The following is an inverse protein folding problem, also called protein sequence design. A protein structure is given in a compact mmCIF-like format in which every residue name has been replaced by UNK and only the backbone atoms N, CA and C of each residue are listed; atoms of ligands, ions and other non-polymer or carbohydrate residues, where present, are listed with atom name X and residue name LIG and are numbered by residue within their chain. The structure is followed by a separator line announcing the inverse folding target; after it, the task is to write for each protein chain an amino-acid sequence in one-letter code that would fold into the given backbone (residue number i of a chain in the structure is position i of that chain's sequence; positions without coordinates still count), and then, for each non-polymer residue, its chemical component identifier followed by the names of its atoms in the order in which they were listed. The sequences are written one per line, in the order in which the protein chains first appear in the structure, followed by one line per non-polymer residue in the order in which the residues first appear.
data_IF_552368450632
#
_entry.id   IF_552368450632
#
_cell.length_a   1.000
_cell.length_b   1.000
_cell.length_c   1.000
_cell.angle_alpha   90.00
_cell.angle_beta   90.00
_cell.angle_gamma   90.00
#
_symmetry.space_group_name_H-M   'P 1'
#
loop_
_entity.id
_entity.type
_entity.pdbx_description
1 polymer ?
#
# COMPACT_ATOMS: atom_id res chain seq x y z
N UNK A 1 -13.79 1.44 -20.38
CA UNK A 1 -12.29 0.81 -19.78
C UNK A 1 -11.90 1.26 -18.55
N UNK A 2 -11.50 1.02 -17.70
CA UNK A 2 -10.77 1.06 -16.06
C UNK A 2 -9.74 1.76 -16.79
N UNK A 3 -9.83 3.17 -16.55
CA UNK A 3 -8.39 4.07 -16.89
C UNK A 3 -7.01 3.51 -16.42
N UNK A 4 -6.64 2.98 -17.01
CA UNK A 4 -4.83 2.25 -17.36
C UNK A 4 -4.17 2.50 -15.95
N UNK A 5 -4.37 3.19 -14.94
CA UNK A 5 -3.78 4.46 -14.00
C UNK A 5 -4.05 3.25 -12.52
N UNK A 6 -5.69 3.00 -12.74
CA UNK A 6 -5.89 2.48 -11.52
C UNK A 6 -5.87 0.85 -11.20
N UNK A 7 -5.33 -0.20 -12.63
CA UNK A 7 -4.83 -1.26 -12.18
C UNK A 7 -3.63 -1.10 -11.49
N UNK A 8 -2.69 -0.38 -12.06
CA UNK A 8 -1.28 -0.13 -11.27
C UNK A 8 -1.09 0.07 -9.92
N UNK A 9 -2.15 0.72 -9.46
CA UNK A 9 -3.08 1.24 -8.31
C UNK A 9 -2.79 0.48 -7.61
N UNK A 10 -3.62 -0.42 -7.64
CA UNK A 10 -4.67 -1.46 -7.28
C UNK A 10 -2.95 -2.36 -6.78
N UNK A 11 -2.51 -3.25 -8.03
CA UNK A 11 -1.36 -3.97 -7.94
C UNK A 11 -0.03 -3.19 -6.43
N UNK A 12 0.36 -1.64 -6.98
CA UNK A 12 1.37 -0.82 -5.94
C UNK A 12 0.76 -1.39 -4.38
N UNK A 13 -0.76 -0.81 -3.89
CA UNK A 13 -1.20 -1.06 -2.96
C UNK A 13 -1.02 -1.66 -2.27
N UNK A 14 -1.63 -3.25 -3.12
CA UNK A 14 -0.93 -4.90 -2.46
C UNK A 14 0.67 -5.18 -2.41
N UNK A 15 1.54 -4.66 -3.31
CA UNK A 15 2.84 -4.78 -2.74
C UNK A 15 3.31 -4.12 -1.83
N UNK A 16 2.52 -2.74 -1.33
CA UNK A 16 2.46 -1.92 -0.22
C UNK A 16 2.43 -2.72 1.01
N UNK A 17 1.22 -3.52 0.47
CA UNK A 17 0.69 -4.68 1.91
C UNK A 17 1.51 -5.26 2.19
N UNK A 18 1.78 -6.59 1.32
CA UNK A 18 2.92 -7.49 1.57
C UNK A 18 4.10 -6.97 2.14
N UNK A 19 4.60 -5.98 1.42
CA UNK A 19 6.11 -6.02 2.28
C UNK A 19 5.94 -5.48 3.66
N UNK A 20 4.55 -4.26 4.23
CA UNK A 20 4.31 -3.94 5.39
C UNK A 20 3.83 -5.27 6.57
N UNK A 21 3.28 -6.42 5.73
CA UNK A 21 3.59 -7.62 6.56
C UNK A 21 4.74 -8.28 6.52
N UNK A 22 5.60 -8.44 5.59
CA UNK A 22 6.53 -8.89 5.48
C UNK A 22 7.89 -8.57 6.78
N UNK A 23 7.78 -7.06 6.66
CA UNK A 23 8.57 -6.06 7.45
C UNK A 23 7.56 -5.59 8.64
N UNK A 24 7.76 -5.50 9.87
CA UNK A 24 6.57 -5.07 10.91
C UNK A 24 7.48 -4.02 11.36
N UNK A 25 8.10 -4.04 11.73
CA UNK A 25 9.22 -3.23 12.42
C UNK A 25 9.60 -2.02 11.76
N UNK A 26 9.42 -2.14 9.82
CA UNK A 26 9.88 -1.23 9.08
C UNK A 26 8.69 0.25 9.58
N UNK A 27 9.74 1.28 9.55
CA UNK A 27 8.78 2.60 9.75
C UNK A 27 8.12 3.08 8.57
N UNK A 28 7.13 3.90 8.31
CA UNK A 28 6.60 4.07 7.27
C UNK A 28 7.38 5.02 6.44
N UNK A 29 8.44 5.31 6.68
CA UNK A 29 9.16 6.48 5.80
C UNK A 29 9.70 5.33 5.17
N UNK A 30 10.77 4.22 6.03
CA UNK A 30 10.99 2.96 4.91
C UNK A 30 10.56 2.52 4.10
N UNK A 31 8.86 1.97 4.45
CA UNK A 31 8.65 1.26 3.12
C UNK A 31 7.81 2.25 2.33
N UNK A 32 8.09 3.61 2.50
CA UNK A 32 7.40 4.38 1.06
C UNK A 32 8.76 4.85 0.34
N UNK A 33 9.78 4.93 0.86
CA UNK A 33 11.20 4.57 -0.58
C UNK A 33 11.24 3.70 -1.36
N UNK A 34 11.23 2.55 -1.23
CA UNK A 34 10.96 1.54 -2.48
C UNK A 34 9.53 2.00 -3.52
N UNK A 35 8.79 2.47 -3.17
CA UNK A 35 7.66 3.12 -4.39
C UNK A 35 7.78 4.74 -4.43
N UNK A 36 8.60 5.36 -4.01
CA UNK A 36 8.79 6.32 -4.64
C UNK A 36 7.13 7.25 -4.28
N UNK A 37 7.05 6.89 -2.98
CA UNK A 37 5.25 7.87 -2.05
C UNK A 37 5.79 8.50 -1.26
N UNK A 38 4.75 9.25 -0.62
CA UNK A 38 4.95 9.79 0.63
C UNK A 38 4.62 8.68 1.70
N UNK A 39 4.69 9.22 2.95
CA UNK A 39 4.42 7.70 4.14
C UNK A 39 3.15 8.40 4.67
N UNK A 40 2.38 9.32 4.37
CA UNK A 40 1.09 9.60 4.02
C UNK A 40 -0.10 9.02 3.59
N UNK A 41 0.81 8.51 1.98
CA UNK A 41 0.13 7.36 1.22
C UNK A 41 0.67 6.13 1.58
N UNK A 42 0.94 5.58 2.15
CA UNK A 42 1.55 4.60 2.11
C UNK A 42 0.64 4.44 3.80
N UNK A 43 0.37 4.77 4.81
CA UNK A 43 -0.42 4.95 5.94
C UNK A 43 -1.91 4.68 5.35
N UNK A 44 -2.16 5.82 4.18
CA UNK A 44 -3.63 5.24 3.54
C UNK A 44 -4.05 4.17 3.06
N UNK A 45 -3.16 3.83 2.10
CA UNK A 45 -3.03 2.48 1.48
C UNK A 45 -3.38 1.31 2.50
N UNK A 46 -2.64 1.31 3.79
CA UNK A 46 -2.52 0.24 4.88
C UNK A 46 -3.73 0.00 5.33
N UNK A 47 -4.84 1.16 6.07
CA UNK A 47 -6.06 1.74 6.28
C UNK A 47 -7.13 0.97 5.12
N UNK A 48 -6.62 1.58 4.18
CA UNK A 48 -7.73 0.89 3.48
C UNK A 48 -7.93 -0.12 2.71
N UNK A 49 -6.45 -1.06 2.69
CA UNK A 49 -6.04 -2.43 2.63
C UNK A 49 -6.35 -3.17 3.61
N UNK A 50 -6.45 -2.62 4.90
CA UNK A 50 -6.90 -3.28 6.19
C UNK A 50 -8.90 -3.30 6.31
N UNK A 51 -9.37 -2.42 5.62
CA UNK A 51 -10.78 -1.82 5.93
C UNK A 51 -10.73 -3.46 4.56
N UNK A 52 -10.25 -3.34 3.67
CA UNK A 52 -10.70 -4.48 2.49
C UNK A 52 -10.85 -5.36 2.96
N UNK A 53 -9.59 -6.45 3.99
CA UNK A 53 -9.68 -7.37 4.40
C UNK A 53 -10.59 -7.59 5.42
N UNK A 54 -11.04 -6.52 6.25
CA UNK A 54 -12.01 -6.50 7.02
C UNK A 54 -13.45 -6.66 6.91
N UNK A 55 -13.90 -6.71 5.42
CA UNK A 55 -15.04 -6.60 5.31
C UNK A 55 -15.30 -8.13 4.54
N UNK A 56 -14.26 -9.14 4.98
CA UNK A 56 -14.36 -10.73 3.93
C UNK A 56 -13.84 -11.73 4.76
#
# INVERSE_FOLDING_TARGET
MPRYDSIRKDARNKMVWELWKAHPDWSLAELAKPFDISRQRVAAIIKAETRRQKVR
#
